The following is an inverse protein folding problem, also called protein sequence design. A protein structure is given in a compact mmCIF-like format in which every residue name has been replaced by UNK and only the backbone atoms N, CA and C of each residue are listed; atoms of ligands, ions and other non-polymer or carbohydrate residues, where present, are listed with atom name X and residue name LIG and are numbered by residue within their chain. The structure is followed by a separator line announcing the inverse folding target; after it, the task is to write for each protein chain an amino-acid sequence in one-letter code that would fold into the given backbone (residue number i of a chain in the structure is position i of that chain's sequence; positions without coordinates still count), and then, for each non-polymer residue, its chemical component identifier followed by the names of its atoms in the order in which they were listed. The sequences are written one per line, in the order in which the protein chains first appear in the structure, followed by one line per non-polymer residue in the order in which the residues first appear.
data_IF_217459944458
#
_entry.id   IF_217459944458
#
_cell.length_a   1.000
_cell.length_b   1.000
_cell.length_c   1.000
_cell.angle_alpha   90.00
_cell.angle_beta   90.00
_cell.angle_gamma   90.00
#
_symmetry.space_group_name_H-M   'P 1'
#
loop_
_entity.id
_entity.type
_entity.pdbx_description
1 polymer ?
#
# COMPACT_ATOMS: atom_id res chain seq x y z
N UNK A 1 27.39 46.56 7.45
CA UNK A 1 26.12 45.27 8.12
C UNK A 1 25.57 44.30 6.91
N UNK A 2 26.01 43.58 6.33
CA UNK A 2 24.98 42.92 5.34
C UNK A 2 25.35 41.51 5.15
N UNK A 3 26.06 40.58 5.47
CA UNK A 3 26.54 39.27 5.84
C UNK A 3 25.76 38.43 6.62
N UNK A 4 25.63 38.86 7.72
CA UNK A 4 24.50 38.33 8.79
C UNK A 4 22.79 38.32 8.13
N UNK A 5 22.21 39.58 7.79
CA UNK A 5 21.12 39.76 6.89
C UNK A 5 20.92 38.53 5.63
N UNK A 6 21.93 38.84 4.97
CA UNK A 6 21.83 37.69 3.91
C UNK A 6 22.02 36.24 4.12
N UNK A 7 22.72 35.71 5.36
CA UNK A 7 22.03 34.75 5.76
C UNK A 7 21.21 34.04 6.55
N UNK A 8 20.37 35.14 7.51
CA UNK A 8 19.28 34.90 7.95
C UNK A 8 18.55 35.10 6.54
N UNK A 9 18.20 35.88 5.59
CA UNK A 9 17.26 35.25 5.01
C UNK A 9 17.24 33.85 3.74
N UNK A 10 18.17 33.58 3.73
CA UNK A 10 18.60 32.25 3.00
C UNK A 10 18.22 31.40 3.68
N UNK A 11 18.38 30.93 5.01
CA UNK A 11 18.34 30.47 6.20
C UNK A 11 16.90 30.09 6.35
N UNK A 12 16.41 31.46 6.51
CA UNK A 12 14.45 31.18 6.61
C UNK A 12 13.64 30.95 4.81
N UNK A 13 14.65 31.13 4.07
CA UNK A 13 13.73 30.74 2.61
C UNK A 13 13.99 29.14 2.61
N UNK A 14 14.83 28.71 2.94
CA UNK A 14 15.41 27.15 2.99
C UNK A 14 14.56 26.40 3.84
N UNK A 15 13.75 27.18 4.89
CA UNK A 15 13.05 26.58 5.97
C UNK A 15 11.84 26.61 5.37
N UNK A 16 11.36 27.66 4.32
CA UNK A 16 9.57 27.42 3.76
C UNK A 16 9.65 26.91 2.54
N UNK A 17 10.88 26.64 1.75
CA UNK A 17 10.86 25.49 0.60
C UNK A 17 11.15 24.47 1.12
N UNK A 18 11.65 24.11 2.43
CA UNK A 18 11.30 22.45 2.69
C UNK A 18 10.23 22.72 3.53
N UNK A 19 9.43 23.61 4.21
CA UNK A 19 7.75 22.79 4.19
C UNK A 19 7.16 22.38 3.19
N UNK A 20 7.55 23.55 2.33
CA UNK A 20 6.18 23.31 1.03
C UNK A 20 6.71 21.94 0.36
N UNK A 21 7.95 21.69 -0.25
CA UNK A 21 8.48 20.71 -0.70
C UNK A 21 7.94 19.09 0.47
N UNK A 22 8.13 19.01 1.47
CA UNK A 22 7.42 18.22 2.33
C UNK A 22 5.74 18.22 2.01
N UNK A 23 5.08 19.05 2.20
CA UNK A 23 3.82 19.33 2.12
C UNK A 23 2.90 18.91 0.49
N UNK A 24 4.17 19.24 -0.84
CA UNK A 24 3.70 18.89 -1.92
C UNK A 24 4.36 17.34 -2.27
N UNK A 25 5.01 16.79 -1.47
CA UNK A 25 5.59 15.54 -1.46
C UNK A 25 4.29 14.61 -0.40
N UNK A 26 3.79 15.13 0.42
CA UNK A 26 2.90 14.11 1.09
C UNK A 26 1.63 14.73 -0.15
N UNK A 27 1.47 15.32 -0.72
CA UNK A 27 0.14 15.65 -1.90
C UNK A 27 0.09 14.82 -3.09
N UNK A 28 1.26 14.30 -3.22
CA UNK A 28 1.87 13.37 -4.76
C UNK A 28 1.64 12.11 -4.62
N UNK A 29 1.90 11.87 -3.13
CA UNK A 29 1.99 9.95 -3.16
C UNK A 29 0.62 9.51 -2.64
N UNK A 30 -0.45 9.80 -3.12
CA UNK A 30 -1.53 8.90 -3.55
C UNK A 30 -1.69 7.99 -4.31
N UNK A 31 -1.68 6.35 -3.63
CA UNK A 31 -2.21 5.28 -4.10
C UNK A 31 -3.46 4.59 -3.93
N UNK A 32 -3.86 4.05 -4.86
CA UNK A 32 -5.02 3.19 -5.02
C UNK A 32 -5.28 2.42 -3.48
N UNK A 33 -5.92 2.24 -2.89
CA UNK A 33 -5.57 0.86 -1.67
C UNK A 33 -6.99 0.49 -1.34
N UNK A 34 -6.75 -0.88 -1.28
CA UNK A 34 -8.14 -1.43 -0.69
C UNK A 34 -7.88 -2.15 -0.24
N UNK A 35 -9.25 -2.74 0.74
CA UNK A 35 -9.03 -4.04 2.33
C UNK A 35 -10.42 -4.53 1.71
N UNK A 36 -9.79 -5.60 2.61
CA UNK A 36 -10.70 -6.49 2.79
C UNK A 36 -10.74 -6.97 4.17
N UNK A 37 -11.33 -7.14 5.54
CA UNK A 37 -11.05 -7.90 6.62
C UNK A 37 -12.73 -9.18 6.30
N UNK A 38 -11.89 -10.08 7.50
CA UNK A 38 -13.04 -11.24 7.59
C UNK A 38 -13.81 -10.94 9.23
N UNK A 39 -15.21 -11.55 9.12
CA UNK A 39 -15.73 -10.57 9.99
C UNK A 39 -15.41 -11.96 11.26
N UNK A 40 -15.01 -13.18 10.75
CA UNK A 40 -14.80 -14.20 11.81
C UNK A 40 -13.90 -13.88 12.52
N UNK A 41 -12.68 -13.74 12.29
CA UNK A 41 -11.30 -13.85 12.70
C UNK A 41 -11.15 -11.83 12.61
N UNK A 42 -11.76 -11.12 12.31
CA UNK A 42 -11.62 -9.33 12.53
C UNK A 42 -9.94 -9.25 11.86
N UNK A 43 -9.68 -10.29 10.99
CA UNK A 43 -8.53 -9.93 10.60
C UNK A 43 -8.33 -9.14 8.98
N UNK A 44 -7.50 -8.50 8.66
CA UNK A 44 -8.11 -7.50 7.19
C UNK A 44 -6.63 -7.88 6.99
N UNK A 45 -6.76 -7.80 5.20
CA UNK A 45 -5.18 -7.44 4.50
C UNK A 45 -5.73 -5.72 3.64
N UNK A 46 -4.51 -5.27 3.34
CA UNK A 46 -4.43 -4.15 2.71
C UNK A 46 -4.14 -4.12 1.24
N UNK A 47 -4.60 -4.08 0.52
CA UNK A 47 -3.70 -4.08 -1.02
C UNK A 47 -3.04 -2.41 -1.26
N UNK A 48 -2.20 -2.26 -2.10
CA UNK A 48 -1.91 -0.91 -2.47
C UNK A 48 -1.57 -1.08 -3.64
N UNK A 49 -1.46 -0.76 -4.45
CA UNK A 49 -1.46 -0.21 -6.13
C UNK A 49 -0.49 0.55 -6.49
N UNK A 50 0.65 0.28 -6.70
CA UNK A 50 1.93 0.97 -7.03
C UNK A 50 2.12 0.93 -8.66
N UNK A 51 2.54 2.03 -8.97
CA UNK A 51 3.22 1.98 -10.69
C UNK A 51 4.42 2.79 -10.93
N UNK A 52 5.13 1.79 -11.47
CA UNK A 52 6.26 2.19 -11.97
C UNK A 52 6.84 2.37 -13.54
N UNK A 53 6.32 3.35 -14.09
CA UNK A 53 6.35 3.37 -15.48
C UNK A 53 5.28 2.63 -16.01
N UNK A 54 4.89 2.29 -16.99
CA UNK A 54 4.06 1.46 -17.47
C UNK A 54 3.89 0.43 -16.53
N UNK A 55 4.39 -0.26 -16.11
CA UNK A 55 4.00 -1.18 -14.57
C UNK A 55 3.45 -1.04 -13.54
N UNK A 56 2.30 -2.06 -13.24
CA UNK A 56 1.39 -1.73 -12.30
C UNK A 56 1.97 -3.10 -11.52
N UNK A 57 2.22 -3.05 -9.91
CA UNK A 57 2.24 -3.92 -9.09
C UNK A 57 1.60 -3.53 -7.81
N UNK A 58 0.95 -4.76 -6.88
CA UNK A 58 0.53 -4.95 -5.97
C UNK A 58 1.48 -5.41 -4.74
N UNK A 59 1.54 -4.27 -3.44
CA UNK A 59 1.35 -5.06 -2.49
C UNK A 59 0.36 -5.02 -1.41
N UNK A 60 1.05 -6.69 -0.65
CA UNK A 60 -0.33 -7.00 0.29
C UNK A 60 0.59 -7.10 1.73
N UNK A 61 -0.14 -6.16 2.34
CA UNK A 61 0.13 -5.84 4.37
C UNK A 61 -0.96 -6.24 5.04
N UNK A 62 -0.68 -6.76 5.89
CA UNK A 62 -1.56 -7.57 7.29
C UNK A 62 -1.99 -6.02 8.04
N UNK A 63 -3.34 -6.38 8.15
CA UNK A 63 -3.87 -5.25 9.01
C UNK A 63 -4.73 -4.20 8.01
N UNK A 64 -5.38 -3.36 8.34
CA UNK A 64 -6.14 -1.98 7.72
C UNK A 64 -4.55 -0.97 8.10
N UNK A 65 -4.41 -0.11 6.94
CA UNK A 65 -3.27 0.48 6.58
C UNK A 65 -4.28 1.77 6.54
N UNK A 66 -3.60 3.23 6.74
CA UNK A 66 -4.59 4.37 6.65
C UNK A 66 -3.70 5.12 6.14
N UNK A 67 -2.25 5.04 6.56
CA UNK A 67 -1.00 6.62 5.83
C UNK A 67 0.25 5.99 5.27
N UNK A 68 0.41 6.52 4.44
CA UNK A 68 1.99 6.30 3.81
C UNK A 68 2.96 6.19 5.17
N UNK A 69 2.45 6.93 5.72
CA UNK A 69 3.53 6.60 7.16
C UNK A 69 3.63 5.45 7.85
N UNK A 70 2.50 4.88 7.85
CA UNK A 70 2.30 3.05 8.41
C UNK A 70 3.11 1.86 7.72
N UNK A 71 3.38 2.60 6.20
CA UNK A 71 4.12 1.40 5.34
C UNK A 71 5.62 1.14 6.04
N UNK A 72 5.99 1.92 6.18
CA UNK A 72 8.00 2.31 7.31
C UNK A 72 7.97 1.18 7.71
N UNK A 73 8.57 0.03 6.89
CA UNK A 73 9.08 -1.31 8.31
C UNK A 73 7.77 -2.12 8.35
N UNK A 74 6.61 -2.11 7.96
CA UNK A 74 5.80 -2.93 7.19
C UNK A 74 6.37 -4.10 6.66
N UNK A 75 6.11 -5.62 6.63
CA UNK A 75 6.24 -6.79 6.50
C UNK A 75 5.14 -6.65 4.81
N UNK A 76 5.59 -6.80 3.73
CA UNK A 76 4.72 -7.04 2.52
C UNK A 76 5.14 -7.98 1.73
N UNK A 77 4.40 -8.27 0.65
CA UNK A 77 4.46 -9.27 -0.76
C UNK A 77 3.96 -8.40 -1.63
N UNK A 78 5.06 -8.65 -2.73
CA UNK A 78 4.79 -7.84 -4.10
C UNK A 78 4.54 -8.88 -5.29
N UNK A 79 3.31 -8.79 -5.78
CA UNK A 79 2.52 -9.18 -7.40
C UNK A 79 2.57 -8.73 -8.10
N UNK A 80 3.21 -8.88 -9.73
CA UNK A 80 2.94 -7.81 -10.63
C UNK A 80 1.77 -8.71 -11.27
N UNK A 81 0.39 -7.71 -11.45
CA UNK A 81 -0.85 -8.23 -11.57
C UNK A 81 -1.35 -7.77 -12.94
N UNK A 82 -1.59 -8.18 -13.72
CA UNK A 82 -2.65 -7.84 -14.63
C UNK A 82 -3.38 -9.40 -14.99
N UNK A 83 -4.56 -9.43 -14.35
CA UNK A 83 -5.77 -8.51 -14.00
C UNK A 83 -5.77 -8.44 -12.66
N UNK A 84 -6.51 -7.51 -11.61
CA UNK A 84 -6.37 -7.58 -10.37
C UNK A 84 -6.77 -9.01 -9.76
N UNK A 85 -6.08 -9.48 -8.34
CA UNK A 85 -6.29 -10.53 -8.00
C UNK A 85 -7.45 -10.84 -7.36
N UNK A 86 -7.76 -11.90 -7.47
CA UNK A 86 -9.30 -12.28 -6.66
C UNK A 86 -8.77 -12.79 -5.42
N UNK A 87 -9.90 -12.16 -4.16
CA UNK A 87 -9.48 -12.80 -3.16
C UNK A 87 -10.93 -13.43 -2.44
N UNK A 88 -10.43 -14.40 -1.52
CA UNK A 88 -11.63 -15.30 -1.00
C UNK A 88 -11.34 -15.34 0.09
N UNK A 89 -12.43 -15.85 0.66
CA UNK A 89 -11.99 -16.32 2.66
C UNK A 89 -12.21 -17.81 2.44
N UNK A 90 -11.00 -18.31 2.62
CA UNK A 90 -11.37 -19.70 3.19
C UNK A 90 -11.87 -20.11 4.13
N UNK A 91 -12.14 -21.40 3.96
CA UNK A 91 -13.10 -22.25 5.16
C UNK A 91 -12.53 -21.94 6.76
N UNK A 92 -10.76 -21.53 6.75
CA UNK A 92 -10.33 -21.31 8.20
C UNK A 92 -10.19 -19.98 8.42
N UNK A 93 -11.42 -19.33 7.84
CA UNK A 93 -11.54 -17.77 7.78
C UNK A 93 -9.89 -17.09 7.38
N UNK A 94 -9.39 -17.93 7.03
CA UNK A 94 -8.00 -16.93 6.11
C UNK A 94 -8.25 -16.43 4.87
N UNK A 95 -7.53 -14.80 4.51
CA UNK A 95 -7.44 -14.60 3.13
C UNK A 95 -6.37 -14.81 2.42
N UNK A 96 -7.29 -15.56 1.17
CA UNK A 96 -6.58 -16.15 0.43
C UNK A 96 -6.85 -14.96 -0.82
N UNK A 97 -5.57 -14.51 -1.46
CA UNK A 97 -5.28 -14.22 -2.57
C UNK A 97 -4.61 -15.34 -3.65
N UNK A 98 -5.55 -15.44 -4.58
CA UNK A 98 -5.54 -16.05 -5.72
C UNK A 98 -5.18 -15.05 -7.44
N UNK A 99 -3.60 -15.39 -7.29
CA UNK A 99 -3.16 -14.76 -8.33
C UNK A 99 -2.56 -15.64 -9.21
N UNK A 100 -2.64 -15.31 -10.77
CA UNK A 100 -2.56 -16.16 -12.23
C UNK A 100 -0.48 -16.46 -11.98
N UNK A 101 0.43 -14.85 -10.97
CA UNK A 101 1.96 -15.35 -10.36
C UNK A 101 1.68 -15.29 -9.30
N UNK A 102 2.48 -16.14 -8.37
CA UNK A 102 2.88 -16.03 -6.58
C UNK A 102 3.66 -14.56 -6.82
N UNK A 103 3.58 -13.94 -5.46
CA UNK A 103 4.23 -13.05 -5.49
C UNK A 103 5.90 -13.00 -5.55
N UNK A 104 6.12 -12.10 -6.25
CA UNK A 104 7.87 -12.47 -6.75
C UNK A 104 8.55 -11.41 -5.81
N UNK A 105 8.64 -10.95 -4.82
CA UNK A 105 9.14 -10.28 -3.77
C UNK A 105 8.44 -10.19 -2.22
N UNK A 106 9.37 -10.34 -1.85
CA UNK A 106 8.69 -10.27 0.47
C UNK A 106 9.10 -9.70 0.73
N UNK A 107 8.76 -8.71 1.38
CA UNK A 107 9.84 -7.98 2.74
C UNK A 107 8.99 -8.60 4.20
N UNK A 108 9.85 -9.59 4.57
CA UNK A 108 9.26 -10.22 5.95
C UNK A 108 8.12 -10.95 5.74
N UNK A 109 7.53 -11.32 6.61
CA UNK A 109 6.52 -12.83 6.82
C UNK A 109 5.35 -12.12 7.15
N UNK A 110 3.79 -12.57 6.16
CA UNK A 110 2.46 -12.18 6.33
C UNK A 110 2.18 -13.48 7.02
N UNK A 111 1.57 -12.94 8.13
CA UNK A 111 0.44 -13.71 9.28
C UNK A 111 -0.92 -14.17 8.50
N UNK A 112 -1.45 -13.01 8.16
CA UNK A 112 -3.18 -13.23 7.37
C UNK A 112 -3.43 -13.62 5.99
N UNK A 113 -2.36 -13.57 5.47
CA UNK A 113 -2.44 -13.60 4.07
C UNK A 113 -1.91 -14.70 3.57
N UNK A 114 -2.73 -16.22 2.46
CA UNK A 114 -1.85 -17.12 2.36
C UNK A 114 -2.39 -16.76 0.15
N UNK A 115 -1.10 -17.05 -0.44
CA UNK A 115 -1.10 -16.96 -1.86
C UNK A 115 -1.33 -18.67 -2.64
N UNK A 116 -1.78 -18.59 -2.87
CA UNK A 116 -2.36 -19.72 -3.74
C UNK A 116 -2.34 -19.27 -5.55
N UNK A 117 -1.45 -20.52 -6.11
CA UNK A 117 -1.23 -20.55 -7.64
C UNK A 117 -2.56 -21.10 -7.89
N UNK A 118 -3.44 -20.75 -8.68
CA UNK A 118 -4.59 -20.82 -9.62
C UNK A 118 -4.40 -21.87 -10.31
N UNK A 119 -4.89 -22.98 -10.15
CA UNK A 119 -4.95 -24.07 -11.16
C UNK A 119 -6.10 -23.56 -12.45
N UNK A 120 -5.89 -23.39 -13.17
CA UNK A 120 -6.57 -23.30 -14.76
C UNK A 120 -8.52 -22.66 -14.62
N UNK A 121 -8.24 -21.70 -14.66
CA UNK A 121 -9.62 -20.78 -15.14
C UNK A 121 -10.81 -21.05 -14.38
N UNK A 122 -11.21 -21.93 -12.96
CA UNK A 122 -12.14 -21.47 -12.50
C UNK A 122 -11.89 -20.19 -11.48
N UNK A 123 -13.06 -19.52 -11.75
CA UNK A 123 -13.08 -18.33 -10.67
C UNK A 123 -14.25 -18.81 -9.48
N UNK A 124 -13.81 -19.25 -8.22
CA UNK A 124 -14.53 -18.87 -7.05
C UNK A 124 -14.67 -17.29 -7.39
N UNK A 125 -15.91 -17.07 -7.01
CA UNK A 125 -17.00 -15.99 -6.47
C UNK A 125 -16.25 -15.21 -5.30
N UNK A 126 -15.04 -14.54 -5.57
CA UNK A 126 -14.65 -13.68 -4.29
C UNK A 126 -15.42 -12.26 -3.79
N UNK A 127 -14.83 -12.48 -2.94
CA UNK A 127 -15.45 -11.03 -2.05
C UNK A 127 -14.95 -9.60 -2.97
N UNK A 128 -16.05 -8.93 -2.87
CA UNK A 128 -15.34 -7.44 -3.49
C UNK A 128 -14.59 -6.54 -2.24
N UNK A 129 -13.17 -5.95 -3.14
CA UNK A 129 -12.58 -5.08 -2.59
C UNK A 129 -12.91 -4.00 -2.01
N UNK A 130 -13.44 -3.20 -1.02
CA UNK A 130 -13.76 -1.96 -0.09
C UNK A 130 -12.56 -1.47 -0.54
N UNK A 131 -12.89 0.13 -1.17
CA UNK A 131 -11.94 1.30 -1.43
C UNK A 131 -11.54 1.72 -0.46
N UNK A 132 -10.42 1.82 -0.28
CA UNK A 132 -9.66 3.37 0.63
C UNK A 132 -9.61 4.28 -0.06
N UNK A 133 -10.55 5.26 0.54
CA UNK A 133 -9.30 6.89 0.05
C UNK A 133 -8.42 7.00 1.05
N UNK A 134 -6.71 6.62 0.39
CA UNK A 134 -5.83 6.79 1.19
C UNK A 134 -5.67 8.27 1.49
N UNK A 135 -5.64 8.96 1.94
CA UNK A 135 -5.24 9.97 2.68
C UNK A 135 -3.56 10.42 3.30
N UNK A 136 -2.74 11.01 2.77
CA UNK A 136 -1.66 11.69 3.51
C UNK A 136 -2.67 11.91 4.96
N UNK A 137 -2.37 11.15 6.42
CA UNK A 137 -2.23 11.93 7.83
C UNK A 137 -1.29 12.75 8.18
N UNK A 138 -1.48 14.53 7.59
CA UNK A 138 -0.65 15.53 8.26
C UNK A 138 -0.87 15.13 9.42
N UNK A 139 0.40 14.82 9.94
CA UNK A 139 0.51 15.12 11.79
C UNK A 139 0.81 16.60 12.04
#
# INVERSE_FOLDING_TARGET
MKKPFLILLFTSLGVGILAIAFLFWVLVVYHESYYICTEKTQKCVTVIVFHQGRDRFLRFYDGRIYSNFQLLGKDYAESYVEPDPHVHINERGQIVITDIDLPKKYQGKLQNVHFDEKPNGKHDIGESYVHLSFYPLLF
#
